data_IF_020705033433
#
_entry.id   IF_020705033433
#
_cell.length_a   1.000
_cell.length_b   1.000
_cell.length_c   1.000
_cell.angle_alpha   90.00
_cell.angle_beta   90.00
_cell.angle_gamma   90.00
#
_symmetry.space_group_name_H-M   'P 1'
#
loop_
_entity.id
_entity.type
_entity.pdbx_description
1 polymer ?
#
# COMPACT_ATOMS: atom_id res chain seq x y z
N UNK A 1 6.66 18.75 3.22
CA UNK A 1 8.43 19.53 3.25
C UNK A 1 7.72 20.71 2.30
N UNK A 2 9.08 21.92 2.31
CA UNK A 2 9.02 22.78 1.18
C UNK A 2 9.46 22.08 0.04
N UNK A 3 9.04 22.54 -1.20
CA UNK A 3 9.05 21.85 -2.86
C UNK A 3 10.66 22.02 -2.60
N UNK A 4 11.65 23.23 -2.29
CA UNK A 4 12.52 23.83 -2.21
C UNK A 4 14.09 22.68 -1.62
N UNK A 5 13.09 22.04 -0.72
CA UNK A 5 14.64 21.32 -0.36
C UNK A 5 14.64 20.35 -1.46
N UNK A 6 13.72 19.91 -2.17
CA UNK A 6 14.63 18.53 -3.07
C UNK A 6 15.60 19.07 -4.04
N UNK A 7 14.84 20.63 -4.45
CA UNK A 7 16.20 21.27 -5.41
C UNK A 7 17.81 21.53 -4.49
N UNK A 8 17.18 21.52 -3.42
CA UNK A 8 18.79 22.38 -2.85
C UNK A 8 19.76 21.57 -2.58
N UNK A 9 20.46 22.64 -2.82
CA UNK A 9 21.99 21.68 -3.12
C UNK A 9 22.84 21.97 -2.13
N UNK A 10 22.23 22.18 -0.81
CA UNK A 10 23.26 22.49 0.60
C UNK A 10 23.20 21.15 0.96
N UNK A 11 24.63 20.75 1.31
CA UNK A 11 25.14 19.55 2.07
C UNK A 11 23.87 18.44 3.04
N UNK A 12 23.51 19.74 3.69
CA UNK A 12 22.15 19.35 5.03
C UNK A 12 20.74 18.74 4.51
N UNK A 13 20.46 19.69 3.10
CA UNK A 13 18.95 19.19 2.51
C UNK A 13 19.10 17.93 1.91
N UNK A 14 20.41 17.50 1.49
CA UNK A 14 20.88 16.55 0.76
C UNK A 14 21.05 14.99 1.70
N UNK A 15 21.33 15.10 2.61
CA UNK A 15 21.43 14.19 3.66
C UNK A 15 20.44 14.07 3.99
N UNK A 16 19.40 15.07 4.43
CA UNK A 16 17.89 14.78 5.17
C UNK A 16 17.11 13.81 4.05
N UNK A 17 17.08 14.54 2.40
CA UNK A 17 16.54 13.83 1.07
C UNK A 17 17.13 12.33 1.67
N UNK A 18 18.47 11.83 1.76
CA UNK A 18 19.00 10.86 1.50
C UNK A 18 18.63 9.77 2.28
N UNK A 19 18.70 10.46 3.50
CA UNK A 19 17.75 9.44 5.10
C UNK A 19 16.34 9.05 4.71
N UNK A 20 15.67 10.15 4.09
CA UNK A 20 14.26 9.78 3.41
C UNK A 20 13.64 8.96 2.56
N UNK A 21 14.68 8.70 2.11
CA UNK A 21 14.92 7.87 0.87
C UNK A 21 15.72 6.80 1.20
N UNK A 22 16.05 6.27 1.87
CA UNK A 22 17.06 5.06 2.78
C UNK A 22 16.09 4.65 3.94
N UNK A 23 14.96 5.32 4.65
CA UNK A 23 13.35 4.84 5.13
C UNK A 23 12.63 4.36 4.50
N UNK A 24 12.31 5.15 3.67
CA UNK A 24 11.35 4.67 2.49
C UNK A 24 11.64 3.17 2.04
N UNK A 25 13.32 2.96 1.52
CA UNK A 25 13.42 1.86 0.78
C UNK A 25 13.17 0.32 2.18
N UNK A 26 13.82 0.87 3.65
CA UNK A 26 13.78 -0.07 4.61
C UNK A 26 12.69 -0.11 5.07
N UNK A 27 11.32 0.76 5.20
CA UNK A 27 10.04 0.66 5.30
C UNK A 27 9.08 -0.66 4.58
N UNK A 28 9.55 -0.59 2.59
CA UNK A 28 9.25 -1.51 1.99
C UNK A 28 9.69 -2.86 2.19
N UNK A 29 11.01 -3.08 2.59
CA UNK A 29 11.60 -4.36 3.13
C UNK A 29 10.67 -4.64 4.35
N UNK A 30 10.68 -4.03 5.45
CA UNK A 30 10.09 -4.56 6.49
C UNK A 30 8.40 -4.72 6.07
N UNK A 31 7.72 -4.26 5.06
CA UNK A 31 6.87 -4.39 4.80
C UNK A 31 6.73 -5.72 4.18
N UNK A 32 7.36 -5.85 2.85
CA UNK A 32 7.38 -7.27 2.74
C UNK A 32 7.65 -8.65 3.75
N UNK A 33 8.45 -8.45 4.55
CA UNK A 33 8.37 -9.24 6.00
C UNK A 33 7.41 -9.36 6.70
N UNK A 34 6.37 -8.14 6.63
CA UNK A 34 5.47 -8.47 7.87
C UNK A 34 4.17 -8.47 6.24
N UNK A 35 3.79 -9.00 5.13
CA UNK A 35 3.16 -9.41 4.70
C UNK A 35 2.78 -10.99 4.99
N UNK A 36 1.37 -10.75 4.87
CA UNK A 36 0.94 -12.28 5.49
C UNK A 36 1.12 -13.47 4.37
N UNK A 37 1.86 -13.06 3.42
CA UNK A 37 2.15 -14.06 2.30
C UNK A 37 3.66 -14.72 2.38
N UNK A 38 4.17 -14.08 3.38
CA UNK A 38 5.65 -14.56 3.59
C UNK A 38 5.34 -15.55 5.20
N UNK A 39 4.25 -15.90 5.90
CA UNK A 39 3.96 -16.20 7.02
C UNK A 39 2.71 -17.15 6.88
N UNK A 40 2.63 -17.12 5.77
CA UNK A 40 0.86 -18.24 5.30
C UNK A 40 0.93 -19.69 5.40
N UNK A 41 2.40 -20.29 5.71
CA UNK A 41 2.20 -21.50 6.17
C UNK A 41 2.79 -21.31 7.70
N UNK A 42 1.64 -21.29 8.46
CA UNK A 42 1.82 -21.73 9.62
C UNK A 42 2.19 -22.79 9.89
N UNK A 43 3.56 -23.02 10.75
CA UNK A 43 4.32 -24.57 11.26
C UNK A 43 3.07 -24.63 12.71
N UNK A 44 3.22 -25.74 12.70
CA UNK A 44 2.36 -26.53 13.85
C UNK A 44 1.91 -24.91 15.62
N UNK A 45 3.57 -24.52 15.11
CA UNK A 45 3.74 -23.94 16.57
C UNK A 45 3.55 -22.33 16.58
N UNK A 46 3.48 -21.74 14.81
CA UNK A 46 2.36 -20.49 15.27
C UNK A 46 1.50 -19.86 15.53
N UNK A 47 1.66 -19.34 16.69
CA UNK A 47 0.58 -19.07 17.51
C UNK A 47 -0.34 -18.02 16.86
N UNK A 48 -1.59 -18.09 17.08
CA UNK A 48 -2.41 -16.96 16.34
C UNK A 48 -1.72 -15.34 16.54
N UNK A 49 -1.30 -15.05 18.05
CA UNK A 49 -0.88 -13.77 18.90
C UNK A 49 0.25 -13.51 18.03
N UNK A 50 1.22 -14.34 16.87
CA UNK A 50 2.27 -13.63 15.97
C UNK A 50 1.45 -13.08 14.33
N UNK A 51 0.28 -14.33 14.20
CA UNK A 51 0.15 -13.18 12.73
C UNK A 51 -0.98 -12.00 13.63
N UNK A 52 -1.26 -11.63 14.28
CA UNK A 52 -1.91 -10.13 14.95
C UNK A 52 -0.95 -9.38 14.89
N UNK A 53 0.04 -9.56 15.70
CA UNK A 53 1.14 -8.80 15.21
C UNK A 53 1.66 -8.17 14.22
N UNK A 54 2.13 -9.30 13.36
CA UNK A 54 2.83 -9.32 12.13
C UNK A 54 1.80 -8.29 11.40
N UNK A 55 0.27 -8.43 11.44
CA UNK A 55 -1.14 -7.16 10.84
C UNK A 55 -0.94 -6.10 11.54
N UNK A 56 -0.76 -5.62 12.45
CA UNK A 56 -0.46 -4.50 13.22
C UNK A 56 0.30 -3.73 12.61
N UNK A 57 1.36 -4.45 12.66
CA UNK A 57 2.93 -3.90 12.61
C UNK A 57 2.88 -3.55 10.77
N UNK A 58 2.11 -4.52 10.55
CA UNK A 58 1.96 -3.97 8.23
C UNK A 58 1.39 -2.73 8.49
N UNK A 59 0.15 -2.41 9.31
CA UNK A 59 -0.46 -1.38 9.01
C UNK A 59 0.17 -0.41 9.63
N UNK A 60 0.48 -0.20 10.56
CA UNK A 60 1.37 0.85 10.74
C UNK A 60 2.18 1.28 10.04
N UNK A 61 2.73 0.29 9.52
CA UNK A 61 4.19 0.19 8.57
C UNK A 61 3.75 1.07 7.41
N UNK A 62 2.40 0.84 6.74
CA UNK A 62 1.74 1.03 5.32
C UNK A 62 1.42 2.55 5.54
N UNK A 63 1.23 2.67 6.96
CA UNK A 63 0.09 4.07 7.21
C UNK A 63 1.36 5.11 7.73
N UNK A 64 2.37 4.68 8.16
CA UNK A 64 3.80 5.98 7.97
C UNK A 64 4.60 5.90 6.75
N UNK A 65 4.66 4.92 6.00
CA UNK A 65 5.08 4.87 4.58
C UNK A 65 4.51 6.16 3.69
N UNK A 66 2.85 5.76 3.24
CA UNK A 66 2.31 6.88 2.85
C UNK A 66 2.55 8.35 3.53
N UNK A 67 2.73 8.50 4.51
CA UNK A 67 3.10 9.76 5.61
C UNK A 67 4.61 10.67 4.56
N UNK A 68 5.11 9.42 4.51
CA UNK A 68 6.67 9.71 3.97
C UNK A 68 6.29 9.97 2.48
N UNK A 69 6.01 9.41 1.78
CA UNK A 69 5.71 9.22 0.58
C UNK A 69 5.02 10.81 0.09
N UNK A 70 4.10 11.61 0.46
CA UNK A 70 3.51 12.95 0.76
C UNK A 70 4.63 13.79 1.14
N UNK A 71 5.69 13.54 1.26
CA UNK A 71 6.48 14.49 1.93
C UNK A 71 7.71 14.30 0.32
N UNK A 72 7.40 13.59 -0.82
CA UNK A 72 8.28 13.77 -2.09
C UNK A 72 7.02 14.08 -3.19
N UNK A 73 8.15 15.26 -3.81
CA UNK A 73 7.71 15.68 -4.83
C UNK A 73 7.12 14.96 -5.65
N UNK A 74 6.00 14.70 -6.50
CA UNK A 74 5.26 14.42 -7.25
C UNK A 74 6.55 13.49 -8.56
N UNK A 75 6.77 15.04 -9.17
CA UNK A 75 8.00 14.85 -10.37
C UNK A 75 9.31 13.80 -9.74
N UNK A 76 9.31 13.53 -8.18
CA UNK A 76 10.69 12.90 -7.92
C UNK A 76 10.11 11.67 -7.39
N UNK A 77 8.91 11.55 -7.39
CA UNK A 77 8.70 9.99 -7.07
C UNK A 77 8.98 8.37 -7.76
N UNK A 78 9.41 8.59 -9.08
CA UNK A 78 10.00 7.67 -9.99
C UNK A 78 11.47 7.73 -9.69
N UNK A 79 12.06 8.20 -9.37
CA UNK A 79 13.38 8.29 -8.78
C UNK A 79 13.66 7.74 -7.25
N UNK A 80 12.82 8.05 -6.33
CA UNK A 80 12.70 7.36 -4.93
C UNK A 80 11.92 5.80 -4.65
N UNK A 81 10.93 6.14 -5.78
CA UNK A 81 10.67 4.21 -6.02
C UNK A 81 11.65 3.28 -6.39
N UNK A 82 11.55 2.43 -5.22
CA UNK A 82 12.49 1.49 -5.70
C UNK A 82 11.33 -0.23 -6.02
N UNK A 83 11.84 -1.16 -6.67
CA UNK A 83 11.15 -2.83 -7.29
C UNK A 83 10.56 -2.52 -6.11
N UNK A 84 10.88 -2.92 -4.65
CA UNK A 84 10.58 -3.16 -3.59
C UNK A 84 8.88 -2.32 -3.35
N UNK A 85 9.00 -1.12 -3.52
CA UNK A 85 8.33 -0.26 -3.04
C UNK A 85 6.78 -0.44 -3.88
N UNK A 86 7.81 -0.70 -5.28
CA UNK A 86 6.52 -1.40 -6.18
C UNK A 86 5.55 -2.13 -5.92
N UNK A 87 6.49 -3.12 -5.34
CA UNK A 87 5.32 -4.19 -5.04
C UNK A 87 4.99 -3.75 -3.85
N UNK A 88 5.07 -3.60 -3.09
CA UNK A 88 4.19 -3.02 -1.60
C UNK A 88 2.89 -2.10 -2.09
N UNK A 89 3.34 -1.19 -2.94
CA UNK A 89 2.69 -0.28 -3.14
C UNK A 89 1.41 -1.42 -3.60
N UNK A 90 1.23 -2.43 -4.64
CA UNK A 90 0.55 -3.13 -5.09
C UNK A 90 -0.90 -3.85 -4.07
N UNK A 91 0.57 -4.25 -3.01
CA UNK A 91 -0.21 -5.26 -1.80
C UNK A 91 -1.10 -4.65 -0.98
N UNK A 92 -0.67 -2.94 -0.75
CA UNK A 92 -1.26 -2.16 0.11
C UNK A 92 -2.46 -1.88 -0.59
N UNK A 93 -2.73 -1.41 -1.81
CA UNK A 93 -4.07 -0.80 -2.44
C UNK A 93 -4.93 -2.32 -2.42
N UNK A 94 -4.60 -3.68 -2.63
CA UNK A 94 -5.46 -4.73 -2.51
C UNK A 94 -6.05 -5.06 -1.44
N UNK A 95 -5.03 -4.46 -0.04
CA UNK A 95 -5.58 -4.56 1.15
C UNK A 95 -7.00 -4.09 1.57
N UNK A 96 -7.86 -4.76 1.71
CA UNK A 96 -9.23 -4.53 2.40
C UNK A 96 -9.32 -4.02 3.29
N UNK A 97 -8.76 -5.00 4.92
CA UNK A 97 -8.96 -4.61 6.08
C UNK A 97 -7.85 -3.05 6.05
N UNK A 98 -6.87 -3.33 5.41
CA UNK A 98 -6.16 -1.76 5.93
C UNK A 98 -7.32 -0.35 5.11
N UNK A 99 -7.69 -0.70 3.78
CA UNK A 99 -8.66 0.62 3.54
C UNK A 99 -9.84 0.43 4.14
N UNK A 100 -10.16 -0.67 5.28
CA UNK A 100 -11.60 -0.03 6.18
C UNK A 100 -10.90 0.41 7.23
N UNK A 101 -9.65 0.68 8.33
CA UNK A 101 -8.92 1.05 8.86
C UNK A 101 -8.46 2.61 8.73
N UNK A 102 -7.85 2.69 7.55
CA UNK A 102 -7.51 3.95 6.77
C UNK A 102 -7.14 3.78 5.49
N UNK A 103 -8.31 4.24 4.66
CA UNK A 103 -8.71 4.44 3.22
C UNK A 103 -7.63 5.75 2.75
N UNK A 104 -7.43 6.50 3.27
CA UNK A 104 -6.53 7.25 2.93
C UNK A 104 -5.21 6.21 2.75
N UNK A 105 -4.78 5.52 3.22
CA UNK A 105 -3.68 4.50 2.39
C UNK A 105 -3.67 4.08 1.12
N UNK A 106 -5.25 3.80 0.39
CA UNK A 106 -5.50 2.89 -0.63
C UNK A 106 -5.20 4.25 -1.52
N UNK A 107 -6.08 5.12 -1.26
CA UNK A 107 -5.98 6.29 -2.18
C UNK A 107 -4.90 7.17 -2.26
N UNK A 108 -3.59 7.21 -1.70
CA UNK A 108 -2.26 7.75 -1.46
C UNK A 108 -0.92 6.86 -2.41
N UNK A 109 -1.62 5.29 -2.31
CA UNK A 109 -0.68 4.16 -2.98
C UNK A 109 -1.37 4.26 -4.44
N UNK A 110 -2.69 4.85 -4.94
CA UNK A 110 -3.23 4.51 -6.60
C UNK A 110 -2.66 6.08 -7.00
N UNK A 111 -2.24 6.62 -6.27
CA UNK A 111 -1.63 8.10 -6.81
C UNK A 111 -0.42 7.77 -7.27
N UNK A 112 0.38 7.53 -6.47
CA UNK A 112 1.79 7.11 -6.53
C UNK A 112 1.89 6.39 -7.58
N UNK A 113 1.05 4.47 -7.48
CA UNK A 113 1.17 3.72 -8.54
C UNK A 113 0.81 4.61 -9.96
N UNK A 114 -0.02 5.34 -10.27
CA UNK A 114 -0.19 6.09 -11.42
C UNK A 114 0.90 6.83 -11.84
N UNK A 115 1.59 7.63 -10.52
CA UNK A 115 2.48 8.54 -11.10
C UNK A 115 3.98 8.02 -11.66
N UNK A 116 4.19 6.58 -11.10
CA UNK A 116 5.19 5.72 -11.32
C UNK A 116 4.97 4.64 -12.49
N UNK A 117 3.87 4.80 -13.29
CA UNK A 117 3.63 4.59 -14.33
C UNK A 117 2.88 2.39 -13.66
N UNK A 118 2.54 2.30 -13.30
CA UNK A 118 1.94 1.34 -12.12
C UNK A 118 1.08 0.90 -13.17
N UNK A 119 0.35 -0.67 -13.58
CA UNK A 119 -0.77 -1.05 -13.76
C UNK A 119 -1.79 -1.29 -13.05
N UNK A 120 -1.23 -0.97 -11.55
CA UNK A 120 -2.22 -1.25 -10.17
C UNK A 120 -3.60 -0.42 -10.08
N UNK A 121 -3.98 0.93 -10.61
CA UNK A 121 -4.89 1.38 -10.67
C UNK A 121 -5.60 0.87 -11.70
N UNK A 122 -5.49 0.30 -12.68
CA UNK A 122 -5.99 -0.28 -13.75
C UNK A 122 -7.16 -1.31 -13.32
N UNK A 123 -5.73 -2.31 -12.95
CA UNK A 123 -6.23 -3.46 -12.20
C UNK A 123 -6.90 -3.40 -11.08
N UNK A 124 -6.71 -2.88 -10.20
CA UNK A 124 -7.63 -2.35 -8.84
C UNK A 124 -9.25 -1.77 -9.65
N UNK A 125 -9.37 -0.75 -10.59
CA UNK A 125 -10.77 -0.74 -10.93
C UNK A 125 -11.62 -1.72 -11.61
N UNK A 126 -10.70 -2.36 -12.35
CA UNK A 126 -11.42 -3.76 -13.04
C UNK A 126 -11.78 -5.11 -12.11
N UNK A 127 -10.94 -5.11 -10.96
CA UNK A 127 -11.34 -5.55 -9.80
C UNK A 127 -12.67 -5.44 -9.10
N UNK A 128 -13.29 -3.64 -9.04
CA UNK A 128 -13.87 -3.11 -8.18
C UNK A 128 -15.14 -3.60 -9.30
N UNK A 129 -15.02 -3.23 -10.54
CA UNK A 129 -16.28 -3.73 -11.74
C UNK A 129 -16.67 -4.94 -11.36
N UNK A 130 -15.82 -5.71 -11.52
CA UNK A 130 -16.23 -7.39 -11.24
C UNK A 130 -16.98 -7.55 -9.56
N UNK A 131 -16.50 -7.38 -8.78
CA UNK A 131 -17.15 -7.59 -7.01
C UNK A 131 -18.70 -6.74 -7.15
N UNK A 132 -18.83 -5.47 -8.07
CA UNK A 132 -20.00 -4.68 -8.19
C UNK A 132 -20.92 -5.21 -8.80
N UNK A 133 -20.50 -5.84 -10.31
CA UNK A 133 -20.90 -7.17 -10.94
C UNK A 133 -21.81 -8.03 -10.07
N UNK A 134 -20.87 -9.17 -9.74
CA UNK A 134 -20.69 -10.36 -8.39
C UNK A 134 -22.04 -9.21 -7.44
N UNK A 135 -21.74 -8.50 -6.78
CA UNK A 135 -22.62 -7.81 -5.86
C UNK A 135 -24.41 -8.17 -6.43
N UNK A 136 -24.42 -7.44 -7.53
CA UNK A 136 -25.76 -7.22 -8.14
C UNK A 136 -26.15 -8.29 -8.38
N UNK A 137 -25.41 -9.59 -8.95
CA UNK A 137 -25.80 -10.67 -9.23
C UNK A 137 -26.57 -11.47 -7.80
N UNK A 138 -25.72 -11.70 -6.60
CA UNK A 138 -25.87 -12.37 -5.02
C UNK A 138 -27.56 -11.00 -4.84
N UNK A 139 -27.38 -10.08 -5.04
CA UNK A 139 -28.94 -9.56 -4.41
C UNK A 139 -29.82 -9.62 -5.48
N UNK A 140 -30.09 -10.12 -7.13
CA UNK A 140 -30.65 -10.78 -7.64
C UNK A 140 -31.08 -12.27 -7.17
N UNK A 141 -30.18 -13.13 -6.91
CA UNK A 141 -30.28 -14.45 -6.97
C UNK A 141 -31.00 -14.31 -5.37
N UNK A 142 -31.09 -13.35 -4.09
CA UNK A 142 -31.27 -13.26 -3.14
C UNK A 142 -32.67 -13.19 -3.22
N UNK A 143 -33.16 -11.80 -3.76
CA UNK A 143 -34.66 -11.76 -4.28
C UNK A 143 -35.80 -12.55 -4.92
N UNK A 144 -35.14 -13.38 -6.27
CA UNK A 144 -35.43 -14.59 -6.73
C UNK A 144 -35.87 -15.65 -5.84
N UNK A 145 -35.64 -15.91 -4.30
CA UNK A 145 -35.48 -17.15 -3.80
C UNK A 145 -36.71 -16.30 -2.65
N UNK A 146 -36.57 -15.05 -2.17
CA UNK A 146 -37.95 -14.44 -1.51
C UNK A 146 -39.11 -14.24 -1.73
N UNK A 147 -39.25 -14.39 -3.23
CA UNK A 147 -40.49 -14.10 -4.03
C UNK A 147 -40.73 -15.35 -4.83
N UNK A 148 -40.44 -16.86 -3.60
CA UNK A 148 -40.75 -18.22 -3.51
C UNK A 148 -41.65 -18.84 -2.64
#
# INVERSE_FOLDING_TARGET
LDPGLWSDERQVAREIIYRLTDCIDCMSELLEYHHLDQHSVPSADTKLENVGTHRVLYMGLSSMLTRFLLMVPVDILNSVTTERLKSSIRNIVFDEPLALVDPQCRVIMLAVAQKVGLSVPVDFHQAVDVCQSLRKTCTFCLRCTDEM
#
